data_IF_329034543960
#
_entry.id   IF_329034543960
#
_cell.length_a   1.000
_cell.length_b   1.000
_cell.length_c   1.000
_cell.angle_alpha   90.00
_cell.angle_beta   90.00
_cell.angle_gamma   90.00
#
_symmetry.space_group_name_H-M   'P 1'
#
loop_
_entity.id
_entity.type
_entity.pdbx_description
1 polymer ?
#
# COMPACT_ATOMS: atom_id res chain seq x y z
N UNK A 1 -19.97 -19.96 -41.92
CA UNK A 1 -19.08 -18.60 -41.43
C UNK A 1 -19.31 -18.79 -39.83
N UNK A 2 -17.90 -18.94 -38.92
CA UNK A 2 -18.05 -18.70 -37.54
C UNK A 2 -17.40 -17.47 -37.11
N UNK A 3 -17.80 -16.40 -36.78
CA UNK A 3 -17.54 -15.39 -36.30
C UNK A 3 -16.15 -15.62 -34.58
N UNK A 4 -15.24 -14.71 -35.08
CA UNK A 4 -14.54 -15.00 -33.47
C UNK A 4 -14.33 -13.33 -33.08
N UNK A 5 -15.56 -13.31 -31.99
CA UNK A 5 -15.73 -12.27 -30.95
C UNK A 5 -14.32 -12.24 -30.40
N UNK A 6 -13.15 -10.97 -30.45
CA UNK A 6 -12.08 -10.82 -30.29
C UNK A 6 -12.10 -10.30 -29.21
N UNK A 7 -12.11 -10.79 -27.90
CA UNK A 7 -11.57 -10.38 -26.63
C UNK A 7 -10.53 -9.18 -26.73
N UNK A 8 -11.46 -8.10 -26.66
CA UNK A 8 -10.76 -6.83 -26.47
C UNK A 8 -10.12 -6.56 -24.60
N UNK A 9 -8.98 -6.95 -24.78
CA UNK A 9 -8.03 -6.61 -23.19
C UNK A 9 -8.49 -5.16 -22.49
N UNK A 10 -9.15 -4.58 -21.88
CA UNK A 10 -9.59 -3.65 -21.19
C UNK A 10 -8.53 -3.11 -21.37
N UNK A 11 -8.27 -2.31 -21.41
CA UNK A 11 -6.72 -1.65 -21.23
C UNK A 11 -6.67 -0.65 -19.44
N UNK A 12 -6.43 -0.93 -18.34
CA UNK A 12 -6.34 -0.86 -17.24
C UNK A 12 -6.22 0.79 -17.14
N UNK A 13 -7.07 1.57 -17.11
CA UNK A 13 -6.81 2.56 -16.93
C UNK A 13 -6.12 3.46 -16.32
N UNK A 14 -4.94 3.92 -16.57
CA UNK A 14 -4.02 4.91 -16.14
C UNK A 14 -4.62 5.76 -15.35
N UNK A 15 -5.27 5.69 -13.77
CA UNK A 15 -5.58 6.84 -12.91
C UNK A 15 -4.26 8.12 -13.14
N UNK A 16 -4.73 8.62 -13.57
CA UNK A 16 -3.51 9.94 -13.05
C UNK A 16 -3.82 10.40 -11.41
N UNK A 17 -2.73 9.69 -10.59
CA UNK A 17 -2.95 10.16 -9.29
C UNK A 17 -2.51 11.49 -9.20
N UNK A 18 -3.50 12.32 -9.07
CA UNK A 18 -3.75 13.78 -8.38
C UNK A 18 -2.60 13.12 -6.86
N UNK A 19 -1.67 14.03 -6.39
CA UNK A 19 -1.38 14.01 -5.79
C UNK A 19 -1.36 14.32 -4.37
N UNK A 20 -2.26 13.47 -3.97
CA UNK A 20 -2.59 14.07 -2.74
C UNK A 20 -3.11 12.92 -1.51
N UNK A 21 -2.57 11.68 -2.05
CA UNK A 21 -3.05 10.20 -1.33
C UNK A 21 -1.75 10.32 -1.00
N UNK A 22 -0.17 10.36 -1.16
CA UNK A 22 1.50 10.38 -0.85
C UNK A 22 1.07 11.22 0.44
N UNK A 23 0.91 12.22 0.31
CA UNK A 23 0.99 13.30 1.82
C UNK A 23 0.33 12.81 2.80
N UNK A 24 -0.71 12.37 3.05
CA UNK A 24 -1.48 11.45 4.03
C UNK A 24 -0.63 10.48 4.16
N UNK A 25 -0.43 9.32 3.92
CA UNK A 25 0.26 8.21 3.83
C UNK A 25 1.72 8.32 4.57
N UNK A 26 2.34 9.74 3.79
CA UNK A 26 3.87 9.80 4.76
C UNK A 26 3.32 10.39 6.16
N UNK A 27 2.31 11.17 6.22
CA UNK A 27 2.20 11.87 7.67
C UNK A 27 2.19 10.57 8.83
N UNK A 28 1.34 9.44 8.09
CA UNK A 28 0.98 7.78 8.81
C UNK A 28 2.32 7.45 9.21
N UNK A 29 3.33 7.33 8.41
CA UNK A 29 4.20 6.18 8.43
C UNK A 29 4.78 7.32 9.90
N UNK A 30 5.22 8.54 9.37
CA UNK A 30 6.26 9.49 10.08
C UNK A 30 5.57 9.50 11.62
N UNK A 31 4.10 9.43 11.86
CA UNK A 31 3.74 9.22 13.06
C UNK A 31 4.22 8.15 13.98
N UNK A 32 3.73 6.76 13.08
CA UNK A 32 4.29 5.89 13.94
C UNK A 32 5.77 5.52 13.74
N UNK A 33 6.93 5.76 13.16
CA UNK A 33 8.23 6.11 13.55
C UNK A 33 8.35 7.07 14.23
N UNK A 34 7.68 8.00 14.90
CA UNK A 34 8.05 8.77 15.75
C UNK A 34 7.97 8.44 17.18
N UNK A 35 6.11 7.08 17.52
CA UNK A 35 5.78 6.55 18.56
C UNK A 35 5.87 5.34 18.64
N UNK A 36 6.06 4.70 17.73
CA UNK A 36 6.57 3.07 17.63
C UNK A 36 8.34 3.44 17.66
N UNK A 37 8.57 1.61 18.60
CA UNK A 37 9.97 1.32 18.52
C UNK A 37 10.68 0.95 17.10
N UNK A 38 11.50 0.84 16.57
CA UNK A 38 12.54 0.60 15.25
C UNK A 38 11.59 -0.52 14.59
N UNK A 39 11.59 -1.00 13.68
CA UNK A 39 11.10 -2.16 12.67
C UNK A 39 9.81 -2.39 13.15
N UNK A 40 8.78 -1.78 13.45
CA UNK A 40 7.64 -2.05 13.45
C UNK A 40 6.77 -1.87 12.11
N UNK A 41 7.37 -0.43 11.60
CA UNK A 41 7.12 -0.83 9.73
C UNK A 41 8.42 -1.43 9.44
N UNK A 42 7.78 -1.42 7.84
CA UNK A 42 8.49 -2.04 6.70
C UNK A 42 9.10 -0.93 5.60
N UNK A 43 10.36 -0.47 5.25
CA UNK A 43 11.01 0.44 4.40
C UNK A 43 10.00 0.72 3.22
N UNK A 44 10.15 1.90 2.56
CA UNK A 44 9.52 1.42 1.40
C UNK A 44 10.07 0.53 0.35
N UNK A 45 10.85 0.36 0.40
CA UNK A 45 11.52 -0.58 -0.28
C UNK A 45 10.50 -2.08 -0.36
N UNK A 46 10.87 -2.38 0.93
CA UNK A 46 10.44 -3.76 1.51
C UNK A 46 8.55 -3.80 1.14
N UNK A 47 7.98 -2.67 0.77
CA UNK A 47 6.61 -2.15 0.76
C UNK A 47 6.22 -2.44 -1.17
N UNK A 48 6.70 -1.49 -1.59
CA UNK A 48 7.68 -1.89 -3.11
C UNK A 48 7.57 -3.38 -3.30
N UNK A 49 8.57 -3.83 -2.86
CA UNK A 49 8.57 -5.75 -3.21
C UNK A 49 7.32 -6.21 -3.03
N UNK A 50 6.82 -6.27 -1.50
CA UNK A 50 6.06 -7.12 -1.20
C UNK A 50 4.62 -6.89 -1.22
N UNK A 51 4.02 -5.37 -1.14
CA UNK A 51 3.12 -5.41 -1.67
C UNK A 51 2.53 -4.04 -2.87
N UNK A 52 3.29 -3.47 -3.80
CA UNK A 52 3.20 -2.63 -4.40
C UNK A 52 3.41 -1.56 -4.82
N UNK A 53 3.49 -0.79 -5.95
CA UNK A 53 3.86 0.41 -5.88
C UNK A 53 2.05 1.76 -6.10
N UNK A 54 1.42 1.09 -6.00
CA UNK A 54 0.05 1.74 -5.53
C UNK A 54 -0.26 2.63 -4.13
N UNK A 55 -0.63 3.53 -3.94
CA UNK A 55 -1.28 3.96 -2.55
C UNK A 55 -2.07 3.23 -1.80
N UNK A 56 -2.68 2.22 -2.19
CA UNK A 56 -3.69 1.37 -1.10
C UNK A 56 -2.53 0.30 -1.02
N UNK A 57 -1.42 0.17 -1.46
CA UNK A 57 -0.44 -1.33 -1.26
C UNK A 57 0.48 -0.68 -0.09
N UNK A 58 0.68 0.75 0.17
CA UNK A 58 1.39 1.22 0.95
C UNK A 58 0.57 1.06 2.49
N UNK A 59 -0.40 1.34 2.11
CA UNK A 59 -1.78 1.89 3.33
C UNK A 59 -2.16 0.49 3.71
N UNK A 60 -2.10 -0.66 2.96
CA UNK A 60 -2.11 -1.85 3.11
C UNK A 60 -1.02 -2.41 4.37
N UNK A 61 0.24 -2.25 3.97
CA UNK A 61 1.36 -2.44 4.68
C UNK A 61 1.29 -1.53 6.04
N UNK A 62 1.13 -0.34 5.91
CA UNK A 62 0.83 0.15 7.43
C UNK A 62 0.04 -0.20 8.51
N UNK A 63 -1.52 -0.61 7.69
CA UNK A 63 -2.22 -1.39 8.37
C UNK A 63 -1.83 -2.71 8.89
N UNK A 64 -1.04 -3.48 8.40
CA UNK A 64 -0.81 -5.04 8.56
C UNK A 64 0.21 -4.51 10.12
N UNK A 65 0.95 -3.46 9.81
CA UNK A 65 2.55 -3.39 10.97
C UNK A 65 1.61 -2.92 11.71
N UNK A 66 0.65 -1.85 12.07
CA UNK A 66 -0.42 -1.39 13.23
C UNK A 66 -1.05 -2.79 13.95
N UNK A 67 -1.65 -3.57 13.50
CA UNK A 67 -2.39 -4.38 13.83
C UNK A 67 -1.32 -5.58 14.73
N UNK A 68 -0.53 -6.22 14.04
CA UNK A 68 0.72 -7.09 14.55
C UNK A 68 1.31 -6.15 15.72
N UNK A 69 1.54 -4.96 15.60
CA UNK A 69 2.06 -4.45 17.11
C UNK A 69 1.02 -4.13 18.00
N UNK A 70 -0.15 -4.26 17.97
CA UNK A 70 -1.34 -3.51 19.14
C UNK A 70 -1.61 -5.53 19.19
N UNK A 71 -1.83 -6.06 18.66
CA UNK A 71 -2.05 -7.51 19.38
C UNK A 71 -0.20 -8.11 19.90
N UNK A 72 0.40 -7.68 19.65
CA UNK A 72 1.62 -7.73 20.63
C UNK A 72 1.47 -7.08 22.04
N UNK A 73 0.77 -6.20 21.72
CA UNK A 73 0.86 -5.59 23.19
C UNK A 73 -0.34 -6.05 23.94
N UNK A 74 -1.01 -6.49 23.67
CA UNK A 74 -2.30 -7.20 24.25
C UNK A 74 -1.75 -8.92 24.75
N UNK A 75 -0.83 -9.50 24.40
CA UNK A 75 -0.40 -10.60 24.96
C UNK A 75 0.77 -10.49 26.33
#
# INVERSE_FOLDING_TARGET
MKEACHGSRARKGKTAHNGSERPGLKLIRMAIEQTCPAGVLPSEEAVLLLYGPEPIDEAEALAKAIIETVEKLNR
#
